data_IF_481116734233
#
_entry.id   IF_481116734233
#
_cell.length_a   1.000
_cell.length_b   1.000
_cell.length_c   1.000
_cell.angle_alpha   90.00
_cell.angle_beta   90.00
_cell.angle_gamma   90.00
#
_symmetry.space_group_name_H-M   'P 1'
#
loop_
_entity.id
_entity.type
_entity.pdbx_description
1 polymer ?
#
# COMPACT_ATOMS: atom_id res chain seq x y z
N UNK A 1 8.78 -15.42 9.48
CA UNK A 1 8.49 -13.98 8.49
C UNK A 1 10.13 -13.06 8.95
N UNK A 2 10.58 -12.17 7.74
CA UNK A 2 11.77 -11.61 7.99
C UNK A 2 11.53 -10.93 9.29
N UNK A 3 10.00 -10.31 9.88
CA UNK A 3 10.20 -9.51 11.10
C UNK A 3 10.40 -10.55 12.43
N UNK A 4 11.07 -11.75 12.20
CA UNK A 4 11.10 -12.21 13.23
C UNK A 4 9.74 -13.32 13.86
N UNK A 5 10.49 -13.33 15.40
CA UNK A 5 9.05 -14.06 16.37
C UNK A 5 8.23 -12.99 16.54
N UNK A 6 7.01 -14.07 16.52
CA UNK A 6 5.39 -13.44 16.64
C UNK A 6 4.72 -12.82 15.84
N UNK A 7 5.27 -12.96 14.02
CA UNK A 7 4.86 -12.65 12.82
C UNK A 7 4.71 -13.78 12.03
N UNK A 8 4.01 -13.75 11.46
CA UNK A 8 3.49 -14.86 10.51
C UNK A 8 3.22 -13.98 9.44
N UNK A 9 3.32 -14.78 8.07
CA UNK A 9 3.19 -13.71 6.53
C UNK A 9 2.26 -15.32 5.55
N UNK A 10 1.29 -14.96 5.42
CA UNK A 10 0.33 -15.56 4.28
C UNK A 10 0.23 -15.30 3.44
N UNK A 11 0.98 -15.66 1.60
CA UNK A 11 0.62 -15.41 0.24
C UNK A 11 -0.45 -16.08 -0.05
N UNK A 12 -1.43 -15.51 -0.22
CA UNK A 12 -2.62 -15.51 -0.96
C UNK A 12 -2.82 -14.99 -2.81
N UNK A 13 -3.05 -16.10 -3.42
CA UNK A 13 -3.17 -16.02 -4.87
C UNK A 13 -4.68 -15.41 -4.98
N UNK A 14 -4.39 -14.99 -6.08
CA UNK A 14 -5.63 -13.46 -6.57
C UNK A 14 -5.89 -13.96 -7.75
N UNK A 15 -7.24 -13.53 -8.19
CA UNK A 15 -7.16 -13.62 -9.65
C UNK A 15 -6.47 -12.73 -11.22
N UNK A 16 -6.18 -13.53 -11.82
CA UNK A 16 -5.11 -12.82 -12.56
C UNK A 16 -5.74 -11.66 -13.27
N UNK A 17 -4.63 -10.92 -13.68
CA UNK A 17 -4.55 -9.67 -14.01
C UNK A 17 -3.73 -9.50 -15.51
N UNK A 18 -4.07 -8.28 -15.98
CA UNK A 18 -3.07 -8.47 -17.16
C UNK A 18 -1.56 -8.93 -17.36
N UNK A 19 -1.15 -8.69 -15.91
CA UNK A 19 0.57 -8.97 -16.14
C UNK A 19 0.56 -10.54 -15.82
N UNK A 20 -0.63 -11.60 -15.77
CA UNK A 20 -0.71 -13.08 -15.45
C UNK A 20 -1.03 -13.09 -14.12
N UNK A 21 -0.24 -14.17 -13.47
CA UNK A 21 -0.50 -14.36 -12.02
C UNK A 21 -0.34 -13.09 -11.27
N UNK A 22 -1.28 -13.09 -9.82
CA UNK A 22 -1.23 -11.71 -9.07
C UNK A 22 -1.44 -12.93 -7.29
N UNK A 23 -0.43 -12.03 -7.00
CA UNK A 23 -1.00 -12.55 -5.26
C UNK A 23 -0.48 -11.64 -4.11
N UNK A 24 -1.35 -11.29 -2.92
CA UNK A 24 -1.25 -10.60 -2.11
C UNK A 24 -0.89 -11.14 -1.07
N UNK A 25 -0.04 -10.35 0.04
CA UNK A 25 0.77 -11.16 1.29
C UNK A 25 -0.18 -10.66 2.65
N UNK A 26 -0.53 -11.13 3.68
CA UNK A 26 -1.09 -10.99 4.35
C UNK A 26 -0.10 -11.48 5.61
N UNK A 27 0.58 -10.11 6.31
CA UNK A 27 1.39 -10.50 7.50
C UNK A 27 0.96 -10.28 8.79
N UNK A 28 0.61 -10.36 10.08
CA UNK A 28 -0.13 -10.61 10.91
C UNK A 28 1.15 -10.66 12.23
N UNK A 29 0.07 -10.05 13.18
CA UNK A 29 1.21 -10.50 14.69
C UNK A 29 -0.36 -10.39 15.79
N UNK A 30 -0.02 -11.12 16.35
CA UNK A 30 -1.54 -11.18 17.12
C UNK A 30 -1.00 -10.93 18.49
N UNK A 31 -2.19 -9.95 19.53
CA UNK A 31 -1.83 -9.68 20.73
C UNK A 31 -2.14 -10.86 21.89
N UNK A 32 -1.91 -11.25 22.49
CA UNK A 32 -1.57 -11.95 24.31
C UNK A 32 -3.11 -11.44 24.56
N UNK A 33 -4.11 -10.31 24.60
CA UNK A 33 -4.75 -10.20 25.13
C UNK A 33 -5.77 -11.31 24.25
N UNK A 34 -7.14 -11.67 25.30
CA UNK A 34 -8.65 -12.15 24.26
C UNK A 34 -9.05 -11.16 23.84
N UNK A 35 -9.09 -10.77 22.49
CA UNK A 35 -9.61 -9.88 22.12
C UNK A 35 -9.96 -9.95 20.83
N UNK A 36 -11.22 -8.80 20.16
CA UNK A 36 -11.88 -8.68 18.77
C UNK A 36 -11.41 -7.96 18.19
N UNK A 37 -10.57 -7.09 18.59
CA UNK A 37 -10.16 -5.81 17.65
C UNK A 37 -9.29 -5.96 16.57
N UNK A 38 -8.82 -5.19 15.77
CA UNK A 38 -7.79 -5.40 14.63
C UNK A 38 -7.84 -4.15 13.82
N UNK A 39 -6.26 -4.13 13.50
CA UNK A 39 -6.08 -3.20 12.68
C UNK A 39 -5.45 -3.90 11.60
N UNK A 40 -5.80 -3.05 10.41
CA UNK A 40 -5.23 -3.65 9.07
C UNK A 40 -4.07 -2.62 8.66
N UNK A 41 -2.82 -2.52 8.04
CA UNK A 41 -1.97 -1.50 7.60
C UNK A 41 -1.90 -2.15 6.53
N UNK A 42 -2.12 -0.81 5.66
CA UNK A 42 -1.55 -0.60 4.08
C UNK A 42 -0.13 0.50 3.81
N UNK A 43 0.69 -0.04 2.98
CA UNK A 43 1.50 0.48 3.03
C UNK A 43 1.46 1.69 2.32
N UNK A 44 2.45 2.25 1.70
CA UNK A 44 2.96 3.57 0.81
C UNK A 44 3.31 2.76 -0.73
N UNK A 45 3.87 3.95 -1.60
CA UNK A 45 4.58 3.17 -2.70
C UNK A 45 5.88 3.39 -2.42
N UNK A 46 6.84 2.04 -3.48
CA UNK A 46 7.78 1.56 -3.01
C UNK A 46 8.51 0.85 -1.36
N UNK A 47 7.24 0.34 -1.06
CA UNK A 47 6.81 -0.11 0.55
C UNK A 47 6.51 -1.18 0.70
N UNK A 48 6.62 -1.94 1.92
CA UNK A 48 6.15 -3.14 2.57
C UNK A 48 5.44 -3.07 3.80
N UNK A 49 5.33 -3.92 4.24
CA UNK A 49 5.64 -3.93 6.03
C UNK A 49 6.50 -4.62 6.93
N UNK A 50 7.27 -3.73 7.22
CA UNK A 50 8.19 -4.03 8.20
C UNK A 50 8.65 -3.17 9.55
N UNK A 51 7.60 -2.71 10.00
CA UNK A 51 6.99 -1.68 11.06
C UNK A 51 7.22 -2.63 12.65
N UNK A 52 8.02 -3.17 12.84
CA UNK A 52 7.48 -4.35 13.79
C UNK A 52 7.32 -3.62 15.26
N UNK A 53 7.98 -2.44 15.36
CA UNK A 53 7.53 -1.53 16.78
C UNK A 53 6.08 -0.96 16.93
N UNK A 54 5.59 -0.64 15.60
CA UNK A 54 3.97 -0.38 15.43
C UNK A 54 3.36 -1.56 15.68
N UNK A 55 3.75 -2.59 15.56
CA UNK A 55 2.69 -3.68 15.42
C UNK A 55 2.60 -4.13 16.91
N UNK A 56 3.32 -4.02 17.47
CA UNK A 56 3.57 -4.52 18.61
C UNK A 56 3.23 -3.20 19.74
N UNK A 57 3.25 -2.75 19.14
CA UNK A 57 2.53 -1.42 19.85
C UNK A 57 0.60 -1.19 19.69
N UNK A 58 0.12 -2.04 19.44
CA UNK A 58 -0.81 -2.25 18.91
C UNK A 58 -1.37 -3.50 19.47
N UNK A 59 -0.52 -4.26 19.25
CA UNK A 59 -0.84 -5.78 20.23
C UNK A 59 -0.63 -5.68 21.87
N UNK A 60 -0.02 -4.65 22.50
CA UNK A 60 0.02 -4.12 23.57
C UNK A 60 -1.11 -3.25 24.33
N UNK A 61 -1.54 -2.67 23.00
CA UNK A 61 -3.07 -1.90 23.39
C UNK A 61 -4.16 -2.99 22.92
N UNK A 62 -4.26 -4.36 23.14
CA UNK A 62 -4.83 -5.23 22.65
C UNK A 62 -5.49 -5.34 21.57
N UNK A 63 -5.29 -5.12 20.36
CA UNK A 63 -5.50 -5.39 19.36
C UNK A 63 -4.13 -6.36 18.66
N UNK A 64 -4.90 -7.13 17.51
CA UNK A 64 -4.27 -7.95 16.84
C UNK A 64 -3.90 -7.04 15.47
N UNK A 65 -2.68 -7.58 15.05
CA UNK A 65 -2.13 -6.63 14.25
C UNK A 65 -2.07 -7.19 12.74
N UNK A 66 -2.56 -6.70 12.08
CA UNK A 66 -2.12 -7.20 10.55
C UNK A 66 -1.63 -5.75 9.54
N UNK A 67 -1.40 -6.30 8.58
CA UNK A 67 -0.29 -5.95 7.16
C UNK A 67 -0.67 -6.14 5.74
N UNK A 68 -1.09 -5.93 4.96
CA UNK A 68 -1.29 -6.21 3.70
C UNK A 68 -0.18 -5.51 2.80
N UNK A 69 0.73 -6.61 2.25
CA UNK A 69 1.58 -6.22 1.19
C UNK A 69 0.74 -6.41 -0.20
N UNK A 70 0.18 -5.19 -0.89
CA UNK A 70 -0.43 -4.85 -1.97
C UNK A 70 0.41 -5.62 -3.17
N UNK A 71 -0.58 -6.04 -4.05
CA UNK A 71 0.02 -6.30 -5.30
C UNK A 71 0.96 -5.85 -6.01
N UNK A 72 2.20 -6.87 -6.50
CA UNK A 72 3.01 -6.25 -6.68
C UNK A 72 4.83 -5.35 -6.01
N UNK A 73 3.94 -5.63 -4.62
CA UNK A 73 4.61 -4.83 -3.80
C UNK A 73 5.27 -5.78 -2.98
N UNK A 74 6.59 -5.40 -1.92
CA UNK A 74 6.93 -6.27 -0.93
C UNK A 74 7.24 -7.76 -1.21
N UNK A 75 6.32 -8.68 -0.40
CA UNK A 75 6.52 -9.92 -0.62
C UNK A 75 5.42 -10.04 -1.82
N UNK A 76 4.71 -9.49 -2.35
CA UNK A 76 3.61 -10.05 -3.31
C UNK A 76 4.25 -9.54 -4.46
N UNK A 77 5.21 -8.72 -5.01
CA UNK A 77 6.15 -8.81 -6.07
C UNK A 77 6.65 -10.20 -6.67
N UNK A 78 6.03 -10.63 -7.65
CA UNK A 78 6.25 -12.16 -8.55
C UNK A 78 7.43 -11.04 -9.19
N UNK A 79 8.52 -12.55 -9.53
CA UNK A 79 10.26 -12.07 -10.69
C UNK A 79 9.48 -11.82 -11.74
N UNK A 80 8.75 -12.14 -12.62
CA UNK A 80 7.97 -11.92 -13.94
C UNK A 80 6.84 -10.45 -14.12
N UNK A 81 6.89 -9.51 -12.46
CA UNK A 81 6.20 -8.61 -12.86
C UNK A 81 6.96 -7.58 -12.91
N UNK A 82 6.27 -5.73 -13.34
CA UNK A 82 6.65 -5.08 -13.29
C UNK A 82 6.44 -3.96 -11.51
N UNK A 83 7.50 -3.81 -10.94
CA UNK A 83 6.90 -3.47 -9.24
C UNK A 83 6.05 -1.98 -9.44
N UNK A 84 4.84 -2.38 -8.82
CA UNK A 84 4.06 -1.37 -8.58
C UNK A 84 2.83 -1.19 -9.85
N UNK A 85 3.20 -1.85 -11.08
CA UNK A 85 2.21 -1.71 -11.61
C UNK A 85 1.16 -1.88 -11.28
N UNK A 86 0.10 -0.62 -11.75
CA UNK A 86 -1.65 -0.73 -12.01
C UNK A 86 -2.04 0.20 -13.02
N UNK A 87 -3.63 -0.04 -12.93
CA UNK A 87 -4.22 0.49 -13.97
C UNK A 87 -5.05 1.34 -13.91
N UNK A 88 -5.37 1.24 -12.34
CA UNK A 88 -6.54 1.50 -11.31
C UNK A 88 -6.43 0.99 -10.01
N UNK A 89 -6.35 2.56 -9.48
CA UNK A 89 -6.24 1.86 -7.61
C UNK A 89 -7.18 1.39 -7.10
N UNK A 90 -8.45 0.84 -7.65
CA UNK A 90 -9.75 -0.11 -7.54
C UNK A 90 -9.16 -1.53 -7.68
N UNK A 91 -8.14 -1.70 -8.06
CA UNK A 91 -7.23 -3.07 -8.50
C UNK A 91 -6.80 -3.57 -7.20
N UNK A 92 -6.25 -2.48 -6.29
CA UNK A 92 -6.37 -2.80 -4.64
C UNK A 92 -7.29 -2.99 -3.50
N UNK A 93 -8.45 -2.93 -4.12
CA UNK A 93 -9.69 -2.94 -3.54
C UNK A 93 -9.97 -4.62 -2.96
N UNK A 94 -9.52 -5.34 -4.03
CA UNK A 94 -9.59 -7.01 -3.53
C UNK A 94 -8.53 -7.71 -3.03
N UNK A 95 -7.51 -6.43 -3.02
CA UNK A 95 -6.50 -7.07 -1.73
C UNK A 95 -6.92 -6.82 0.00
N UNK A 96 -7.57 -5.77 -0.17
CA UNK A 96 -8.18 -5.58 1.05
C UNK A 96 -8.97 -6.39 1.16
N UNK A 97 -10.17 -6.38 0.09
CA UNK A 97 -11.25 -7.30 0.99
C UNK A 97 -10.69 -8.76 1.21
N UNK A 98 -9.60 -9.27 0.46
CA UNK A 98 -9.50 -10.48 0.57
C UNK A 98 -8.64 -10.31 2.33
N UNK A 99 -7.70 -9.60 2.57
CA UNK A 99 -6.84 -9.63 4.00
C UNK A 99 -8.24 -8.91 4.96
N UNK A 100 -9.28 -8.22 5.10
CA UNK A 100 -10.72 -8.29 5.86
C UNK A 100 -11.47 -9.27 5.97
N UNK A 101 -11.62 -10.33 5.13
CA UNK A 101 -12.22 -11.49 4.87
C UNK A 101 -11.65 -12.29 6.31
N UNK A 102 -10.28 -12.54 5.78
CA UNK A 102 -9.26 -13.35 6.32
C UNK A 102 -9.23 -12.91 8.01
N UNK A 103 -9.23 -11.40 8.31
CA UNK A 103 -8.95 -11.55 9.92
C UNK A 103 -10.35 -11.44 10.24
N UNK A 104 -11.81 -11.18 9.71
CA UNK A 104 -12.77 -11.94 10.46
C UNK A 104 -12.64 -13.15 10.19
N UNK A 105 -12.43 -14.08 9.36
CA UNK A 105 -12.66 -15.44 9.59
C UNK A 105 -11.69 -16.16 11.29
N UNK A 106 -10.75 -15.00 11.10
CA UNK A 106 -9.92 -15.14 12.57
C UNK A 106 -10.57 -14.41 13.88
N UNK A 107 -11.85 -14.01 13.49
CA UNK A 107 -12.94 -14.15 14.70
C UNK A 107 -13.04 -12.81 15.17
N UNK A 108 -11.92 -11.38 14.55
CA UNK A 108 -12.07 -10.03 14.51
C UNK A 108 -13.22 -9.55 13.99
N UNK A 109 -14.16 -8.81 14.88
CA UNK A 109 -15.21 -8.08 14.36
C UNK A 109 -15.08 -6.45 14.47
N UNK A 110 -14.40 -6.19 15.07
CA UNK A 110 -14.12 -4.56 15.01
C UNK A 110 -12.77 -4.22 14.86
N UNK A 111 -12.60 -3.47 13.11
CA UNK A 111 -11.41 -3.43 12.16
C UNK A 111 -11.25 -2.26 12.20
N UNK A 112 -10.43 -1.46 12.22
CA UNK A 112 -9.89 -0.11 11.78
C UNK A 112 -8.94 -0.66 10.72
N UNK A 113 -8.87 0.29 9.72
CA UNK A 113 -7.90 0.18 8.73
C UNK A 113 -7.00 1.89 9.08
N UNK A 114 -5.56 1.39 8.62
CA UNK A 114 -4.06 2.44 9.02
C UNK A 114 -3.59 2.42 7.97
N UNK A 115 -3.16 3.30 7.41
CA UNK A 115 -2.32 3.39 6.19
C UNK A 115 -1.53 4.81 5.96
N UNK A 116 -0.75 4.66 5.18
CA UNK A 116 0.71 5.29 4.67
C UNK A 116 0.30 5.85 3.40
N UNK A 117 0.86 7.39 3.36
CA UNK A 117 1.44 7.50 1.86
C UNK A 117 0.38 7.05 0.72
N UNK A 118 0.60 6.53 -0.42
CA UNK A 118 -0.02 6.13 -1.35
C UNK A 118 -1.19 5.14 -0.57
N UNK A 119 -1.07 4.19 -0.07
CA UNK A 119 -1.72 3.68 0.98
C UNK A 119 -3.22 4.43 1.73
N UNK A 120 -2.72 5.84 2.20
CA UNK A 120 -3.98 6.60 2.22
C UNK A 120 -4.46 7.07 0.98
N UNK A 121 -4.06 7.26 0.25
CA UNK A 121 -4.99 7.69 -1.07
C UNK A 121 -6.06 6.21 -1.53
N UNK A 122 -5.51 4.74 -1.39
CA UNK A 122 -6.06 3.63 -1.59
C UNK A 122 -7.49 3.72 -0.83
N UNK A 123 -7.26 3.21 0.57
CA UNK A 123 -8.18 3.42 1.75
C UNK A 123 -8.72 4.83 1.89
N UNK A 124 -8.96 5.58 1.32
CA UNK A 124 -9.79 6.71 1.02
C UNK A 124 -10.94 6.46 0.30
N UNK A 125 -10.17 6.11 -0.75
CA UNK A 125 -11.44 5.84 -2.31
C UNK A 125 -11.95 4.40 -1.65
N UNK A 126 -11.20 3.52 -0.97
CA UNK A 126 -12.12 2.17 -0.51
C UNK A 126 -13.12 2.47 0.33
N UNK A 127 -12.74 3.49 1.26
CA UNK A 127 -13.83 3.99 1.89
C UNK A 127 -15.26 4.39 1.61
N UNK A 128 -14.28 5.41 0.24
CA UNK A 128 -15.63 6.35 -0.42
C UNK A 128 -16.65 5.34 -1.07
N UNK A 129 -16.15 4.24 -1.68
CA UNK A 129 -16.51 3.40 -2.53
C UNK A 129 -17.87 2.37 -1.82
N UNK A 130 -17.29 1.92 -0.60
CA UNK A 130 -17.71 1.03 0.36
C UNK A 130 -18.43 1.95 1.70
N UNK A 131 -18.92 3.26 0.96
CA UNK A 131 -19.52 4.34 2.11
C UNK A 131 -20.93 3.84 2.82
N UNK A 132 -21.75 2.95 1.85
CA UNK A 132 -23.21 2.83 2.44
C UNK A 132 -23.68 1.48 3.07
N UNK A 133 -21.81 0.73 3.15
CA UNK A 133 -21.81 -0.61 3.73
C UNK A 133 -20.34 -0.61 4.44
N UNK A 134 -19.62 -0.02 4.98
CA UNK A 134 -18.52 0.40 5.50
C UNK A 134 -18.03 -0.62 6.08
N UNK A 135 -17.20 -1.75 5.62
CA UNK A 135 -16.33 -3.16 6.20
C UNK A 135 -15.60 -3.01 7.60
N UNK A 136 -15.35 -1.32 7.91
CA UNK A 136 -14.69 -1.23 9.00
C UNK A 136 -14.87 -0.18 10.31
N UNK A 137 -14.39 0.17 10.97
CA UNK A 137 -14.64 0.82 12.27
C UNK A 137 -14.34 2.07 12.34
N UNK A 138 -13.01 2.40 11.43
CA UNK A 138 -12.47 3.22 11.65
C UNK A 138 -11.40 3.81 10.43
N UNK A 139 -10.69 5.01 10.00
CA UNK A 139 -9.52 4.70 9.04
C UNK A 139 -8.90 5.88 9.98
N UNK A 140 -7.54 5.12 9.95
CA UNK A 140 -6.45 5.97 10.08
C UNK A 140 -5.46 6.68 8.96
N UNK A 141 -5.02 7.57 9.20
CA UNK A 141 -4.14 8.24 7.89
C UNK A 141 -3.05 8.55 8.01
N UNK A 142 -1.88 8.37 8.23
CA UNK A 142 -0.49 8.71 8.47
C UNK A 142 0.10 9.35 6.79
N UNK A 143 0.38 10.50 7.06
CA UNK A 143 0.81 11.30 5.96
C UNK A 143 -0.26 10.79 4.50
N UNK A 144 -1.36 10.96 4.39
CA UNK A 144 -1.76 10.27 3.07
C UNK A 144 -1.67 11.11 1.56
N UNK A 145 -1.54 10.48 0.99
CA UNK A 145 -0.81 10.94 -0.15
C UNK A 145 -2.27 11.59 -1.28
N UNK A 146 -2.67 12.71 -0.55
CA UNK A 146 -4.27 13.19 -1.08
C UNK A 146 -3.70 14.13 -2.50
N UNK A 147 -2.06 14.85 -2.43
CA UNK A 147 -2.25 15.44 -3.51
C UNK A 147 -1.26 15.18 -3.91
N UNK A 148 -0.48 15.52 -5.06
CA UNK A 148 1.21 15.81 -5.80
C UNK A 148 2.00 16.97 -4.90
N UNK A 149 3.10 17.09 -4.40
CA UNK A 149 3.80 18.04 -4.07
C UNK A 149 4.60 18.15 -5.22
N UNK A 150 3.98 18.90 -5.97
CA UNK A 150 4.88 19.37 -7.35
C UNK A 150 4.96 20.92 -7.71
N UNK A 151 5.27 21.24 -8.72
CA UNK A 151 5.35 22.77 -8.94
C UNK A 151 4.07 22.51 -9.70
N UNK A 152 3.43 23.91 -9.67
CA UNK A 152 2.38 23.86 -10.62
C UNK A 152 2.25 23.48 -12.31
N UNK A 153 3.49 23.83 -13.33
CA UNK A 153 3.44 23.37 -14.47
C UNK A 153 3.38 21.49 -14.27
N UNK A 154 4.23 20.68 -13.40
CA UNK A 154 4.67 18.82 -13.11
C UNK A 154 3.12 19.26 -12.98
N UNK A 155 2.83 19.66 -11.95
CA UNK A 155 1.15 18.81 -11.11
C UNK A 155 -0.23 19.19 -12.34
N UNK A 156 -0.33 20.82 -13.10
CA UNK A 156 -0.97 21.13 -13.82
C UNK A 156 -1.30 20.74 -15.36
N UNK A 157 -0.28 20.59 -15.83
CA UNK A 157 0.08 20.45 -16.94
C UNK A 157 1.24 19.38 -17.18
N UNK A 158 2.02 18.11 -17.13
CA UNK A 158 2.84 17.20 -17.05
C UNK A 158 1.68 15.96 -16.79
N UNK A 159 1.44 16.17 -15.40
CA UNK A 159 0.83 15.15 -14.94
C UNK A 159 -0.66 14.97 -15.95
N UNK A 160 -1.39 15.74 -16.39
CA UNK A 160 -2.58 16.06 -17.04
C UNK A 160 -2.19 14.94 -18.55
N UNK A 161 -0.98 15.84 -19.34
CA UNK A 161 -0.69 14.88 -20.31
C UNK A 161 -0.41 13.25 -20.22
N UNK A 162 0.50 13.11 -19.49
CA UNK A 162 1.14 11.87 -19.00
C UNK A 162 -0.15 11.22 -18.62
N UNK A 163 -0.76 10.97 -18.05
CA UNK A 163 -2.27 10.59 -17.72
C UNK A 163 -3.28 10.65 -19.02
N UNK A 164 -2.96 11.33 -19.43
CA UNK A 164 -4.23 11.31 -20.92
C UNK A 164 -3.20 10.22 -21.71
N UNK A 165 -1.95 10.16 -22.06
CA UNK A 165 -0.81 9.07 -22.79
C UNK A 165 -1.40 7.86 -22.22
N UNK A 166 -1.11 7.56 -20.61
CA UNK A 166 -1.28 6.21 -20.09
C UNK A 166 -2.56 5.96 -20.45
N UNK A 167 -3.50 6.61 -20.96
CA UNK A 167 -5.09 5.79 -21.48
C UNK A 167 -4.57 5.01 -23.04
N UNK A 168 -3.58 5.37 -23.55
CA UNK A 168 -3.30 4.58 -24.78
C UNK A 168 -2.14 3.67 -24.75
N UNK A 169 -0.98 3.87 -23.74
CA UNK A 169 0.45 3.63 -24.07
C UNK A 169 0.98 3.52 -22.47
N UNK A 170 0.33 2.51 -22.21
CA UNK A 170 -0.11 2.00 -20.67
C UNK A 170 1.34 1.49 -19.84
N UNK A 171 2.20 0.79 -20.72
CA UNK A 171 3.40 0.61 -20.54
C UNK A 171 4.73 1.08 -20.67
N UNK A 172 4.51 3.04 -20.68
CA UNK A 172 5.44 3.82 -21.06
C UNK A 172 6.07 4.32 -19.54
N UNK A 173 7.38 3.24 -19.56
CA UNK A 173 8.14 3.99 -18.35
C UNK A 173 8.63 5.25 -18.18
N UNK A 174 8.29 6.06 -16.46
CA UNK A 174 8.83 7.05 -16.48
C UNK A 174 9.79 6.93 -15.35
N UNK A 175 10.89 7.44 -15.83
CA UNK A 175 12.15 7.81 -14.39
C UNK A 175 11.68 8.76 -13.81
N UNK A 176 11.84 8.37 -12.56
CA UNK A 176 11.71 9.36 -11.15
C UNK A 176 12.88 9.69 -10.32
N UNK A 177 13.96 9.26 -11.11
CA UNK A 177 15.25 10.06 -11.19
C UNK A 177 16.30 8.20 -10.33
N UNK A 178 17.64 8.62 -10.05
CA UNK A 178 18.26 8.05 -9.07
C UNK A 178 19.02 7.94 -7.70
N UNK A 179 18.44 8.98 -6.98
CA UNK A 179 18.64 9.28 -5.89
C UNK A 179 18.38 8.04 -4.95
N UNK A 180 19.05 7.53 -3.99
CA UNK A 180 18.85 6.99 -2.85
C UNK A 180 18.61 7.85 -1.63
N UNK A 181 19.09 9.15 -1.34
CA UNK A 181 19.02 10.18 -0.54
C UNK A 181 17.59 9.88 0.44
N UNK A 182 16.35 9.32 -0.12
CA UNK A 182 15.24 8.58 0.72
C UNK A 182 15.29 7.41 1.45
N UNK A 183 16.23 6.68 0.87
CA UNK A 183 16.12 5.42 1.29
C UNK A 183 17.40 5.56 2.44
N UNK A 184 18.31 6.59 2.42
CA UNK A 184 19.39 6.43 3.68
C UNK A 184 19.02 7.54 4.39
N UNK A 185 17.67 8.06 3.99
CA UNK A 185 17.29 8.63 5.25
C UNK A 185 16.76 8.05 6.23
N UNK A 186 16.22 6.99 6.11
CA UNK A 186 15.77 6.23 6.62
C UNK A 186 16.07 5.16 6.74
N UNK A 187 17.48 4.50 6.20
CA UNK A 187 18.57 2.83 6.84
C UNK A 187 19.28 3.61 8.04
N UNK A 188 19.00 2.61 8.78
CA UNK A 188 20.07 2.84 10.17
C UNK A 188 21.53 2.75 9.70
N UNK A 189 21.98 2.04 8.76
CA UNK A 189 23.20 2.26 8.44
C UNK A 189 24.08 3.50 7.68
N UNK A 190 22.84 4.34 7.37
CA UNK A 190 23.08 5.69 7.13
C UNK A 190 22.82 6.95 7.64
N UNK A 191 21.77 7.59 7.59
CA UNK A 191 21.35 8.96 8.38
C UNK A 191 19.74 8.13 9.10
N UNK A 192 19.09 7.42 8.99
CA UNK A 192 17.83 6.95 9.59
C UNK A 192 18.08 6.11 10.51
N UNK A 193 16.80 5.44 11.39
CA UNK A 193 16.31 4.78 12.43
C UNK A 193 16.01 3.23 11.99
N UNK A 194 15.68 2.80 10.79
CA UNK A 194 15.15 1.81 10.22
C UNK A 194 15.58 0.67 9.67
N UNK A 195 15.74 -0.77 9.96
CA UNK A 195 16.19 -1.84 9.19
C UNK A 195 15.20 -2.08 8.13
N UNK A 196 15.03 -2.30 7.07
CA UNK A 196 14.12 -2.79 6.18
C UNK A 196 15.34 -3.67 4.89
N UNK A 197 14.08 -4.49 4.11
CA UNK A 197 14.79 -5.65 3.23
C UNK A 197 15.17 -4.91 1.92
N UNK A 198 16.10 -4.27 1.84
CA UNK A 198 16.33 -3.55 0.02
C UNK A 198 16.09 -4.24 -1.02
N UNK A 199 16.14 -5.76 -1.31
CA UNK A 199 15.01 -6.17 -1.98
C UNK A 199 13.53 -6.18 -2.32
N UNK A 200 12.94 -6.01 -1.38
CA UNK A 200 11.64 -5.56 -1.03
C UNK A 200 11.09 -3.85 -1.13
N UNK A 201 11.68 -3.64 -0.57
CA UNK A 201 11.74 -1.69 -0.44
C UNK A 201 13.09 -1.15 -1.36
N UNK A 202 13.37 -1.18 -2.72
CA UNK A 202 14.34 -0.80 -3.06
C UNK A 202 14.41 0.74 -3.17
N UNK A 203 16.18 0.87 -2.90
CA UNK A 203 16.70 1.91 -2.48
C UNK A 203 16.51 3.01 -3.21
N UNK A 204 16.95 2.56 -4.80
CA UNK A 204 16.53 3.78 -6.40
C UNK A 204 14.98 3.64 -6.48
N UNK A 205 13.75 4.22 -6.44
CA UNK A 205 12.61 3.58 -6.98
C UNK A 205 12.67 3.48 -8.21
N UNK A 206 12.12 2.08 -8.51
CA UNK A 206 11.55 1.64 -9.84
C UNK A 206 11.15 2.68 -10.78
N UNK A 207 11.33 2.75 -12.01
CA UNK A 207 10.58 4.05 -13.07
C UNK A 207 9.04 3.56 -13.12
N UNK A 208 8.15 4.56 -12.66
CA UNK A 208 6.62 4.21 -12.61
C UNK A 208 5.99 3.78 -14.25
N UNK A 209 5.14 3.15 -14.51
CA UNK A 209 4.46 2.95 -16.03
C UNK A 209 3.60 4.38 -15.96
N UNK A 210 2.81 4.84 -16.95
CA UNK A 210 2.34 5.97 -17.58
C UNK A 210 0.86 5.59 -17.03
N UNK A 211 0.45 5.01 -16.86
CA UNK A 211 -0.79 3.67 -16.47
C UNK A 211 -0.80 4.12 -14.57
N UNK A 212 0.35 4.07 -14.22
CA UNK A 212 0.14 4.30 -12.74
C UNK A 212 0.11 5.24 -12.60
N UNK A 213 0.53 6.70 -13.04
CA UNK A 213 0.75 7.92 -13.01
C UNK A 213 -1.05 8.70 -13.33
N UNK A 214 -1.32 7.75 -14.45
CA UNK A 214 -2.94 7.41 -14.28
C UNK A 214 -3.80 7.47 -13.19
N UNK A 215 -3.41 6.00 -12.84
CA UNK A 215 -4.65 5.77 -11.62
C UNK A 215 -4.10 7.25 -10.69
N UNK A 216 -2.90 7.16 -10.46
CA UNK A 216 -2.97 8.24 -9.05
C UNK A 216 -3.96 9.16 -9.18
N UNK A 217 -3.52 10.11 -10.77
CA UNK A 217 -3.87 11.34 -11.17
C UNK A 217 -5.60 11.59 -10.93
N UNK A 218 -5.93 10.36 -11.48
CA UNK A 218 -7.24 9.88 -11.37
C UNK A 218 -8.04 9.67 -10.20
N UNK A 219 -7.31 9.10 -8.60
CA UNK A 219 -7.25 8.80 -7.27
C UNK A 219 -7.65 10.11 -7.31
N UNK A 220 -6.71 11.00 -7.11
CA UNK A 220 -6.66 12.29 -6.47
C UNK A 220 -7.85 13.22 -7.06
N UNK A 221 -7.92 13.35 -8.28
CA UNK A 221 -9.17 13.72 -9.13
C UNK A 221 -10.69 13.78 -8.18
N UNK A 222 -10.46 12.22 -7.82
CA UNK A 222 -11.86 11.35 -7.35
C UNK A 222 -11.86 12.19 -5.75
N UNK A 223 -11.06 12.00 -5.04
CA UNK A 223 -10.75 12.30 -3.48
C UNK A 223 -10.91 13.94 -3.45
N UNK A 224 -10.37 15.52 -4.58
CA UNK A 224 -10.82 16.26 -4.71
C UNK A 224 -12.22 17.01 -5.18
N UNK A 225 -13.00 16.27 -5.47
CA UNK A 225 -14.64 16.32 -5.89
C UNK A 225 -15.26 16.45 -4.29
N UNK A 226 -14.78 15.64 -3.51
CA UNK A 226 -15.52 15.04 -2.09
C UNK A 226 -15.92 14.08 -2.05
N UNK A 227 -15.30 13.39 -0.35
CA UNK A 227 -15.58 11.88 -0.28
C UNK A 227 -16.97 12.18 0.47
#
# INVERSE_FOLDING_TARGET
DRLGEGFEAKTIAMPDDYSGRVVTTLVRSLSSCDTHKAVLYVHGYNDYFFQETLARTFNDSCFNFYAVDLRKYGRSLLPEQTPFEVRDLQEYFADIDTALTLIREEGNTDIVLMAHSTGGLITSLYCEAYRNDLPVQGLILNSPFLDMNMNWFYEKILVPIVSAWGRWFKGTKISQGNSTAYAESLLKDHHGEWNYDTDLKFKVSPPVSSAWIRAIHRGHNQIHKGL
#
